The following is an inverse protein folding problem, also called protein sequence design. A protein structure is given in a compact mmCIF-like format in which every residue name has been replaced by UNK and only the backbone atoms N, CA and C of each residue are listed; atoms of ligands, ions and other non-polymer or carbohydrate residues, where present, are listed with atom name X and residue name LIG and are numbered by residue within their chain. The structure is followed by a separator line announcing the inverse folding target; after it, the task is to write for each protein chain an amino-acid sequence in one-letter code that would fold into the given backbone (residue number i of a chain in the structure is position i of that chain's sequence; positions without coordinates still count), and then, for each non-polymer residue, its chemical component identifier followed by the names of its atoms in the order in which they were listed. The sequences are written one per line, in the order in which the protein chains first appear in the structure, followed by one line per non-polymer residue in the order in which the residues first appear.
data_IF_360824713072
#
_entry.id   IF_360824713072
#
_cell.length_a   1.000
_cell.length_b   1.000
_cell.length_c   1.000
_cell.angle_alpha   90.00
_cell.angle_beta   90.00
_cell.angle_gamma   90.00
#
_symmetry.space_group_name_H-M   'P 1'
#
loop_
_entity.id
_entity.type
_entity.pdbx_description
1 polymer ?
#
# COMPACT_ATOMS: atom_id res chain seq x y z
N UNK A 1 -6.72 16.59 -7.21
CA UNK A 1 -7.91 16.59 -7.49
C UNK A 1 -8.52 16.51 -6.63
N UNK A 2 -9.18 18.33 -5.97
CA UNK A 2 -9.63 18.23 -5.31
C UNK A 2 -11.37 19.03 -6.33
N UNK A 3 -11.86 18.18 -6.68
CA UNK A 3 -12.77 18.87 -7.52
C UNK A 3 -13.99 18.87 -7.08
N UNK A 4 -14.14 19.35 -5.22
CA UNK A 4 -14.76 18.89 -4.82
C UNK A 4 -14.33 20.84 -3.81
N UNK A 5 -15.27 21.98 -4.22
CA UNK A 5 -15.18 23.29 -3.46
C UNK A 5 -15.60 23.52 -2.35
N UNK A 6 -15.60 23.94 -1.31
CA UNK A 6 -15.95 24.50 0.24
C UNK A 6 -17.24 24.60 0.01
N UNK A 7 -17.46 25.39 -0.74
CA UNK A 7 -19.15 25.29 -0.66
C UNK A 7 -19.92 24.09 -0.69
N UNK A 8 -19.34 22.96 -1.21
CA UNK A 8 -20.27 21.76 -1.49
C UNK A 8 -20.12 21.24 0.02
N UNK A 9 -19.02 21.15 0.63
CA UNK A 9 -18.74 20.37 1.96
C UNK A 9 -20.26 20.24 3.18
N UNK A 10 -20.94 21.24 2.89
CA UNK A 10 -21.94 21.42 3.91
C UNK A 10 -23.25 20.21 3.34
N UNK A 11 -23.32 19.79 2.66
CA UNK A 11 -24.19 18.92 2.23
C UNK A 11 -23.26 18.03 1.41
N UNK A 12 -21.96 17.15 2.15
CA UNK A 12 -21.56 16.11 1.93
C UNK A 12 -21.71 15.30 3.38
N UNK A 13 -22.48 14.33 3.34
CA UNK A 13 -22.24 13.37 4.66
C UNK A 13 -20.92 12.50 4.62
N UNK A 14 -20.83 11.99 3.63
CA UNK A 14 -19.84 10.66 3.44
C UNK A 14 -18.69 10.90 2.19
N UNK A 15 -17.49 10.29 2.90
CA UNK A 15 -16.71 10.48 2.07
C UNK A 15 -16.45 8.96 2.06
N UNK A 16 -15.96 8.76 0.53
CA UNK A 16 -16.04 7.07 0.43
C UNK A 16 -14.45 7.16 -0.29
N UNK A 17 -13.85 6.06 0.24
CA UNK A 17 -12.45 5.93 -0.10
C UNK A 17 -12.00 4.57 -0.43
N UNK A 18 -11.98 4.70 -1.76
CA UNK A 18 -11.95 2.58 -2.43
C UNK A 18 -10.55 2.49 -2.71
N UNK A 19 -9.65 1.57 -2.05
CA UNK A 19 -8.33 0.88 -2.70
C UNK A 19 -8.26 -0.29 -2.83
N UNK A 20 -7.48 -1.22 -3.59
CA UNK A 20 -7.53 -2.87 -3.74
C UNK A 20 -6.64 -3.01 -2.37
N UNK A 21 -5.51 -2.78 -1.68
CA UNK A 21 -5.27 -3.37 -1.08
C UNK A 21 -4.35 -1.98 -0.11
N UNK A 22 -4.55 -2.39 1.52
CA UNK A 22 -3.62 -1.27 2.38
C UNK A 22 -2.70 -2.04 2.88
N UNK A 23 -1.58 -1.79 2.34
CA UNK A 23 -0.44 -2.54 3.50
C UNK A 23 0.23 -1.63 4.75
N UNK A 24 0.09 -0.65 4.62
CA UNK A 24 0.51 0.33 5.59
C UNK A 24 -0.48 1.17 6.29
N UNK A 25 -1.48 1.80 5.70
CA UNK A 25 -2.34 2.56 5.65
C UNK A 25 -1.59 4.17 5.83
N UNK A 26 -0.56 4.20 5.44
CA UNK A 26 0.24 5.42 5.92
C UNK A 26 -0.13 6.59 4.51
N UNK A 27 -0.93 5.92 2.84
CA UNK A 27 -1.45 6.54 1.97
C UNK A 27 -2.87 6.95 2.14
N UNK A 28 -3.60 6.34 2.82
CA UNK A 28 -4.56 6.98 3.12
C UNK A 28 -4.69 7.83 4.38
N UNK A 29 -3.92 7.75 5.12
CA UNK A 29 -4.14 8.31 6.40
C UNK A 29 -3.10 9.78 5.96
N UNK A 30 -2.43 10.03 4.75
CA UNK A 30 -1.84 11.15 4.28
C UNK A 30 -2.73 11.85 4.03
N UNK A 31 -3.88 11.38 3.34
CA UNK A 31 -4.73 11.51 2.29
C UNK A 31 -5.84 12.73 2.97
N UNK A 32 -5.88 11.94 4.69
CA UNK A 32 -6.80 12.40 5.23
C UNK A 32 -6.12 13.66 6.25
N UNK A 33 -5.07 13.70 6.26
CA UNK A 33 -3.94 14.66 6.89
C UNK A 33 -3.86 16.13 5.68
N UNK A 34 -4.24 15.86 4.63
CA UNK A 34 -4.16 17.09 3.62
C UNK A 34 -5.26 18.19 4.73
N UNK A 35 -6.43 17.95 4.66
CA UNK A 35 -7.48 18.66 5.00
C UNK A 35 -8.26 17.80 6.17
N UNK A 36 -7.76 17.68 7.27
CA UNK A 36 -8.00 17.08 8.53
C UNK A 36 -9.97 17.62 8.71
N UNK A 37 -10.37 18.61 8.78
CA UNK A 37 -11.58 19.60 8.58
C UNK A 37 -12.56 19.42 8.28
N UNK A 38 -12.30 18.50 6.89
CA UNK A 38 -13.02 18.41 6.02
C UNK A 38 -13.96 17.38 6.41
N UNK A 39 -13.77 16.82 7.72
CA UNK A 39 -14.67 15.07 7.50
C UNK A 39 -15.27 15.50 9.33
N UNK A 40 -14.67 16.41 9.79
CA UNK A 40 -15.44 16.81 10.92
C UNK A 40 -16.46 16.65 11.11
N UNK A 41 -17.63 16.06 11.91
CA UNK A 41 -19.23 15.33 11.76
C UNK A 41 -19.88 14.60 10.54
N UNK A 42 -18.72 14.23 9.86
CA UNK A 42 -18.71 13.66 8.60
C UNK A 42 -18.38 11.95 9.04
N UNK A 43 -19.13 11.34 8.15
CA UNK A 43 -18.94 9.82 7.74
C UNK A 43 -17.32 9.72 6.87
N UNK A 44 -16.62 8.52 7.03
CA UNK A 44 -15.57 8.32 6.30
C UNK A 44 -14.96 7.11 6.30
N UNK A 45 -15.73 6.56 4.84
CA UNK A 45 -15.35 4.67 4.40
C UNK A 45 -14.08 4.60 4.04
N UNK A 46 -13.87 3.67 4.21
CA UNK A 46 -12.49 3.22 3.86
C UNK A 46 -12.65 1.86 3.23
N UNK A 47 -12.89 1.30 2.17
CA UNK A 47 -13.24 0.10 1.20
C UNK A 47 -12.04 -0.65 0.77
N UNK A 48 -11.70 -1.58 1.15
CA UNK A 48 -10.71 -2.67 0.83
C UNK A 48 -10.52 -3.79 0.28
N UNK A 49 -10.08 -4.49 -0.99
CA UNK A 49 -10.39 -5.77 -0.68
C UNK A 49 -9.27 -6.42 -0.24
N UNK A 50 -8.38 -6.03 0.15
CA UNK A 50 -7.24 -6.49 1.57
C UNK A 50 -6.68 -5.69 2.09
N UNK A 51 -6.89 -5.85 3.65
CA UNK A 51 -5.75 -4.82 4.68
C UNK A 51 -5.36 -5.15 5.66
N UNK A 52 -3.96 -5.12 5.59
CA UNK A 52 -2.98 -5.69 6.95
C UNK A 52 -3.65 -5.16 8.42
N UNK A 53 -3.79 -6.32 9.41
CA UNK A 53 -4.09 -5.75 10.72
C UNK A 53 -3.79 -4.46 11.17
N UNK A 54 -1.92 -4.44 10.70
CA UNK A 54 -1.74 -3.62 11.39
C UNK A 54 -1.63 -2.33 10.62
N UNK A 55 -2.55 -1.85 9.77
CA UNK A 55 -3.09 -0.71 8.85
C UNK A 55 -3.88 -0.43 9.26
N UNK A 56 -4.84 -1.44 9.82
CA UNK A 56 -6.41 -0.66 10.27
C UNK A 56 -6.27 -0.05 11.21
N UNK A 57 -5.61 -0.74 12.44
CA UNK A 57 -4.98 -0.04 13.54
C UNK A 57 -4.57 1.54 13.33
N UNK A 58 -3.57 1.62 12.97
CA UNK A 58 -3.20 2.98 12.52
C UNK A 58 -3.77 3.91 11.98
N UNK A 59 -4.99 3.51 11.48
CA UNK A 59 -5.85 4.23 10.52
C UNK A 59 -7.06 4.78 11.81
N UNK A 60 -7.25 3.77 12.47
CA UNK A 60 -8.15 3.78 13.80
C UNK A 60 -7.80 4.95 14.65
N UNK A 61 -6.41 4.52 14.91
CA UNK A 61 -5.57 5.08 15.60
C UNK A 61 -5.42 6.94 15.76
N UNK A 62 -5.11 6.93 14.22
CA UNK A 62 -5.02 8.63 13.85
C UNK A 62 -6.42 8.89 13.80
N UNK A 63 -7.91 8.29 13.17
CA UNK A 63 -8.88 8.49 13.23
C UNK A 63 -9.36 9.18 14.60
N UNK A 64 -8.93 8.51 15.55
CA UNK A 64 -9.60 8.53 16.83
C UNK A 64 -8.71 9.97 17.72
N UNK A 65 -7.57 10.33 17.12
CA UNK A 65 -6.77 11.04 17.76
C UNK A 65 -7.19 12.34 16.98
N UNK A 66 -7.84 12.73 15.88
CA UNK A 66 -8.35 13.60 15.03
C UNK A 66 -10.14 13.88 15.48
N UNK A 67 -10.80 12.56 15.77
CA UNK A 67 -11.94 13.10 15.95
C UNK A 67 -12.95 12.83 14.79
N UNK A 68 -12.21 12.19 13.59
CA UNK A 68 -12.47 11.48 12.47
C UNK A 68 -13.40 9.89 12.65
N UNK A 69 -15.10 10.59 12.21
CA UNK A 69 -16.03 9.04 12.40
C UNK A 69 -15.51 7.72 11.00
N UNK A 70 -14.27 6.75 11.60
CA UNK A 70 -14.10 6.21 10.21
C UNK A 70 -14.77 4.53 10.30
N UNK A 71 -15.36 4.21 9.40
CA UNK A 71 -15.80 3.29 9.33
C UNK A 71 -15.01 2.25 8.00
N UNK A 72 -13.89 1.38 8.66
CA UNK A 72 -13.36 0.13 7.66
C UNK A 72 -13.72 -0.99 6.86
N UNK A 73 -13.96 -1.07 5.60
CA UNK A 73 -14.82 -2.26 5.36
C UNK A 73 -13.84 -2.81 4.53
N UNK A 74 -13.32 -4.23 4.76
CA UNK A 74 -12.76 -5.01 3.74
C UNK A 74 -13.00 -6.51 3.98
N UNK A 75 -13.31 -7.18 2.89
CA UNK A 75 -13.24 -8.27 2.60
C UNK A 75 -12.58 -9.23 3.03
N UNK A 76 -11.16 -8.77 3.24
CA UNK A 76 -9.93 -9.81 3.69
C UNK A 76 -9.02 -9.01 4.72
N UNK A 77 -9.08 -9.43 5.94
CA UNK A 77 -7.78 -8.65 6.84
C UNK A 77 -6.68 -9.70 7.23
N UNK A 78 -5.39 -9.17 7.17
CA UNK A 78 -4.55 -10.22 7.62
C UNK A 78 -3.73 -9.66 8.53
N UNK A 79 -2.70 -10.70 8.92
CA UNK A 79 -1.28 -10.09 9.60
C UNK A 79 -0.83 -10.51 8.48
N UNK A 80 0.94 -10.10 9.20
CA UNK A 80 2.16 -11.06 8.57
C UNK A 80 1.89 -12.45 8.34
N UNK A 81 2.67 -12.52 7.37
CA UNK A 81 2.86 -13.89 7.06
C UNK A 81 3.46 -15.30 7.83
N UNK A 82 4.52 -13.94 9.01
CA UNK A 82 5.27 -15.51 9.87
C UNK A 82 4.56 -14.54 11.02
N UNK A 83 3.95 -14.00 11.01
CA UNK A 83 2.91 -13.68 12.67
C UNK A 83 1.57 -14.48 12.75
N UNK A 84 1.34 -15.15 11.62
CA UNK A 84 0.38 -16.13 11.56
C UNK A 84 0.60 -17.38 11.35
N UNK A 85 0.15 -18.63 12.54
CA UNK A 85 -0.02 -19.69 12.41
C UNK A 85 -0.04 -20.58 11.03
N UNK A 86 0.94 -20.59 9.99
CA UNK A 86 0.75 -21.06 8.45
C UNK A 86 2.19 -21.82 8.57
N UNK A 87 2.95 -22.18 9.38
CA UNK A 87 4.11 -23.14 9.35
C UNK A 87 4.16 -23.33 10.94
N UNK A 88 4.96 -24.62 10.37
CA UNK A 88 5.18 -25.49 12.45
C UNK A 88 5.85 -24.47 12.93
N UNK A 89 7.03 -23.88 11.96
CA UNK A 89 7.80 -23.04 12.86
C UNK A 89 8.06 -21.80 11.64
N UNK A 90 7.58 -20.39 12.38
CA UNK A 90 7.65 -19.32 11.53
C UNK A 90 9.05 -18.23 11.37
N UNK A 91 9.18 -18.79 12.38
CA UNK A 91 11.10 -18.22 11.82
C UNK A 91 11.73 -18.97 11.02
N UNK A 92 11.69 -20.45 11.22
CA UNK A 92 12.76 -21.31 10.42
C UNK A 92 11.98 -21.09 8.81
N UNK A 93 10.66 -21.07 8.51
CA UNK A 93 10.14 -20.59 7.56
C UNK A 93 10.34 -19.33 6.62
N UNK A 94 10.65 -17.99 7.81
CA UNK A 94 11.03 -17.00 7.21
C UNK A 94 12.43 -16.93 6.98
N UNK A 95 13.42 -17.81 7.30
CA UNK A 95 14.61 -18.05 7.42
C UNK A 95 14.80 -18.31 5.51
N UNK A 96 14.22 -20.17 5.77
CA UNK A 96 14.17 -20.61 4.46
C UNK A 96 13.56 -20.18 3.17
N UNK A 97 12.83 -19.30 3.41
CA UNK A 97 12.11 -18.33 2.37
C UNK A 97 13.09 -16.67 2.39
N UNK A 98 13.76 -16.86 2.71
CA UNK A 98 14.59 -15.68 2.70
C UNK A 98 16.16 -16.39 2.07
N UNK A 99 16.40 -17.38 2.34
CA UNK A 99 18.13 -17.49 1.72
C UNK A 99 17.17 -17.94 0.01
N UNK A 100 16.04 -19.01 0.47
CA UNK A 100 15.50 -19.31 -1.01
C UNK A 100 15.52 -18.06 -2.32
N UNK A 101 14.94 -16.52 -1.68
CA UNK A 101 14.81 -15.65 -2.41
C UNK A 101 16.26 -15.26 -2.71
N UNK A 102 16.93 -15.04 -2.65
CA UNK A 102 18.29 -14.63 -2.60
C UNK A 102 19.19 -15.64 -3.56
N UNK A 103 18.92 -16.75 -3.09
CA UNK A 103 19.23 -17.92 -4.44
C UNK A 103 18.52 -17.56 -5.40
N UNK A 104 17.21 -17.29 -5.57
CA UNK A 104 16.27 -16.69 -7.02
C UNK A 104 16.81 -15.20 -7.53
N UNK A 105 17.69 -14.94 -6.58
CA UNK A 105 18.13 -12.89 -6.87
C UNK A 105 17.28 -12.02 -6.55
N UNK A 106 16.37 -11.75 -5.81
CA UNK A 106 15.07 -11.17 -5.53
C UNK A 106 16.00 -10.04 -4.87
N UNK A 107 15.62 -8.68 -5.21
CA UNK A 107 16.64 -7.92 -4.35
C UNK A 107 16.07 -7.60 -3.11
N UNK A 108 16.72 -7.64 -1.91
CA UNK A 108 17.10 -7.31 -0.48
C UNK A 108 15.54 -6.56 0.02
N UNK A 109 15.44 -5.58 -0.70
CA UNK A 109 14.72 -4.99 -0.60
C UNK A 109 12.48 -5.18 -0.98
N UNK A 110 12.65 -6.42 -1.36
CA UNK A 110 11.78 -7.30 -2.05
C UNK A 110 11.24 -8.66 -1.70
N UNK A 111 12.20 -8.93 -1.12
CA UNK A 111 12.20 -10.27 -0.55
C UNK A 111 10.70 -10.31 0.73
N UNK A 112 10.74 -9.42 1.24
CA UNK A 112 10.00 -9.36 2.67
C UNK A 112 8.61 -8.60 1.80
N UNK A 113 8.47 -8.15 1.00
CA UNK A 113 7.47 -7.38 0.40
C UNK A 113 7.89 -6.11 0.76
N UNK A 114 7.23 -4.46 0.01
CA UNK A 114 6.94 -3.02 0.07
C UNK A 114 7.25 -3.05 1.84
N UNK A 115 8.35 -2.41 2.30
CA UNK A 115 8.65 -1.90 3.63
C UNK A 115 8.71 -3.23 4.58
N UNK A 116 8.85 -4.34 4.56
CA UNK A 116 9.00 -5.40 4.85
C UNK A 116 7.21 -5.74 5.49
N UNK A 117 6.05 -5.79 4.51
CA UNK A 117 4.88 -6.01 5.24
C UNK A 117 4.73 -7.29 5.46
N UNK A 118 5.45 -7.96 4.28
CA UNK A 118 5.23 -9.73 4.62
C UNK A 118 4.03 -9.89 4.25
N UNK A 119 2.59 -9.23 3.58
CA UNK A 119 1.92 -9.75 2.82
C UNK A 119 1.49 -11.09 2.25
N UNK A 120 0.87 -11.98 2.39
CA UNK A 120 0.88 -13.05 1.28
C UNK A 120 -0.27 -13.17 0.76
N UNK A 121 -0.56 -12.19 -0.47
CA UNK A 121 -1.92 -12.23 -1.51
C UNK A 121 -1.00 -11.70 -2.59
N UNK A 122 -2.46 -12.60 -3.89
CA UNK A 122 -2.28 -11.91 -4.97
C UNK A 122 -3.23 -11.52 -5.61
N UNK A 123 -3.36 -10.90 -6.66
CA UNK A 123 -4.68 -10.72 -7.37
C UNK A 123 -4.65 -11.23 -8.51
N UNK A 124 -5.43 -11.54 -9.37
CA UNK A 124 -5.47 -12.55 -10.67
C UNK A 124 -4.95 -11.33 -11.71
N UNK A 125 -5.27 -9.77 -11.71
CA UNK A 125 -4.40 -9.15 -12.63
C UNK A 125 -3.38 -8.89 -12.44
N UNK A 126 -2.97 -8.13 -10.57
CA UNK A 126 -1.85 -6.90 -10.56
C UNK A 126 -1.15 -7.35 -9.20
N UNK A 127 -0.29 -8.24 -8.72
CA UNK A 127 0.42 -8.46 -7.00
C UNK A 127 0.74 -7.68 -6.39
N UNK A 128 -0.19 -6.92 -5.35
CA UNK A 128 0.67 -6.04 -4.56
C UNK A 128 1.98 -5.87 -4.33
N UNK A 129 2.76 -4.86 -4.05
CA UNK A 129 4.35 -4.62 -4.29
C UNK A 129 4.39 -4.97 -2.55
N UNK A 130 3.50 -5.15 -1.57
CA UNK A 130 3.43 -5.45 -0.21
C UNK A 130 3.47 -7.28 0.15
N UNK A 131 3.37 -8.12 -1.06
CA UNK A 131 3.37 -9.11 -1.59
C UNK A 131 4.82 -9.42 -1.07
N UNK A 132 5.44 -11.18 -0.50
CA UNK A 132 6.53 -11.69 -0.53
C UNK A 132 7.21 -11.42 -1.75
N UNK A 133 8.61 -11.39 -1.68
CA UNK A 133 9.41 -10.73 -3.66
C UNK A 133 8.71 -12.13 -4.44
N UNK A 134 9.19 -13.57 -3.57
CA UNK A 134 9.16 -14.52 -5.14
C UNK A 134 8.05 -14.81 -5.49
N UNK A 135 6.84 -14.22 -4.93
CA UNK A 135 5.82 -14.40 -5.48
C UNK A 135 5.22 -13.38 -6.69
N UNK A 136 6.21 -12.41 -6.79
CA UNK A 136 5.88 -11.32 -8.17
C UNK A 136 6.91 -11.31 -9.01
N UNK A 137 8.33 -11.16 -8.29
CA UNK A 137 9.06 -10.62 -8.70
C UNK A 137 9.94 -11.61 -9.53
N UNK A 138 10.39 -11.44 -10.84
CA UNK A 138 11.15 -11.83 -11.84
C UNK A 138 12.74 -11.66 -11.58
N UNK A 139 13.23 -12.03 -11.95
CA UNK A 139 14.63 -12.45 -12.28
C UNK A 139 15.21 -13.20 -13.05
N UNK A 140 16.66 -13.22 -13.59
CA UNK A 140 17.12 -13.86 -14.60
C UNK A 140 17.24 -15.52 -14.33
N UNK A 141 17.09 -15.63 -12.69
CA UNK A 141 17.10 -17.12 -12.89
C UNK A 141 15.94 -17.91 -12.24
N UNK A 142 14.41 -16.80 -12.30
CA UNK A 142 13.02 -17.48 -11.28
C UNK A 142 12.40 -16.75 -12.50
N UNK A 143 10.90 -17.13 -12.94
CA UNK A 143 9.77 -16.54 -13.17
C UNK A 143 8.95 -16.57 -11.60
N UNK A 144 8.11 -15.42 -11.40
CA UNK A 144 7.49 -15.30 -10.32
C UNK A 144 5.93 -16.03 -10.91
N UNK A 145 5.07 -16.94 -9.41
CA UNK A 145 4.14 -17.67 -10.05
C UNK A 145 2.57 -16.48 -10.15
N UNK A 146 2.73 -15.08 -9.63
CA UNK A 146 2.17 -13.98 -9.92
C UNK A 146 2.73 -12.94 -10.02
N UNK A 147 3.50 -12.59 -11.67
CA UNK A 147 4.46 -11.79 -11.89
C UNK A 147 3.33 -10.27 -11.98
N UNK A 148 3.57 -9.43 -10.99
CA UNK A 148 3.39 -8.17 -11.63
C UNK A 148 3.68 -7.68 -12.85
N UNK A 149 2.49 -7.41 -13.72
CA UNK A 149 2.31 -7.16 -15.20
C UNK A 149 2.13 -5.45 -15.09
N UNK A 150 2.98 -4.61 -15.86
CA UNK A 150 3.08 -3.53 -16.19
C UNK A 150 1.53 -3.41 -16.77
N UNK A 151 0.72 -3.19 -16.55
CA UNK A 151 -0.25 -3.05 -17.09
C UNK A 151 -0.39 -1.30 -17.88
N UNK A 152 -0.60 -1.21 -19.28
CA UNK A 152 -0.89 0.14 -20.20
C UNK A 152 -1.21 1.27 -19.23
N UNK A 153 -0.57 1.90 -18.78
CA UNK A 153 -1.22 3.11 -17.89
C UNK A 153 -1.50 4.44 -18.80
N UNK A 154 -2.07 4.69 -18.90
CA UNK A 154 -2.83 6.06 -19.77
C UNK A 154 -1.81 7.29 -19.64
N UNK A 155 -1.67 7.40 -20.77
CA UNK A 155 -0.37 8.19 -20.86
C UNK A 155 -0.70 9.78 -20.16
N UNK A 156 -1.48 10.17 -19.73
CA UNK A 156 -1.72 11.02 -18.48
C UNK A 156 -0.54 10.76 -16.95
N UNK A 157 -0.71 9.47 -16.86
CA UNK A 157 -0.05 8.74 -15.71
C UNK A 157 1.45 9.01 -16.13
N UNK A 158 1.83 8.30 -17.60
CA UNK A 158 3.36 8.74 -17.47
C UNK A 158 3.62 10.17 -17.36
N UNK A 159 2.60 11.12 -17.92
CA UNK A 159 3.48 12.34 -17.68
C UNK A 159 3.52 12.71 -16.21
N UNK A 160 2.84 12.32 -15.36
CA UNK A 160 2.92 12.57 -14.06
C UNK A 160 3.77 12.16 -13.33
N UNK A 161 5.05 10.44 -14.19
CA UNK A 161 5.70 10.28 -13.55
C UNK A 161 7.12 10.90 -14.03
N UNK A 162 7.25 11.34 -15.21
CA UNK A 162 8.19 12.34 -16.10
C UNK A 162 8.48 13.44 -14.90
N UNK A 163 6.91 14.30 -14.47
CA UNK A 163 7.06 15.48 -13.90
C UNK A 163 7.76 15.37 -12.44
N UNK A 164 7.34 14.04 -11.94
CA UNK A 164 8.18 13.91 -10.59
C UNK A 164 10.08 13.25 -10.85
N UNK A 165 10.03 12.82 -11.39
CA UNK A 165 11.60 12.05 -11.81
C UNK A 165 12.43 13.48 -12.30
N UNK A 166 11.69 14.84 -13.09
CA UNK A 166 12.55 15.69 -13.12
C UNK A 166 12.66 16.69 -12.22
N UNK A 167 11.32 16.99 -11.13
CA UNK A 167 11.53 17.54 -9.75
C UNK A 167 12.39 16.74 -8.81
N UNK A 168 12.87 15.21 -8.56
CA UNK A 168 13.78 14.83 -8.07
C UNK A 168 15.11 14.74 -8.72
N UNK A 169 15.39 15.30 -9.87
CA UNK A 169 16.63 15.67 -10.44
C UNK A 169 17.11 16.64 -10.44
N UNK A 170 16.14 17.67 -9.96
CA UNK A 170 16.21 19.46 -10.00
C UNK A 170 16.40 19.68 -8.38
N UNK A 171 16.04 18.64 -7.76
CA UNK A 171 16.04 18.81 -6.15
C UNK A 171 17.55 18.58 -5.73
N UNK A 172 17.87 16.88 -6.65
CA UNK A 172 19.63 16.55 -6.25
C UNK A 172 20.67 17.98 -6.93
N UNK A 173 20.49 18.36 -8.30
CA UNK A 173 21.24 18.84 -8.69
C UNK A 173 21.13 20.37 -8.03
N UNK A 174 20.77 20.77 -7.21
CA UNK A 174 20.52 22.19 -5.97
C UNK A 174 21.03 21.84 -4.74
N UNK A 175 21.24 20.38 -4.19
CA UNK A 175 21.93 19.88 -2.84
C UNK A 175 23.38 19.83 -3.36
N UNK A 176 23.52 19.61 -4.61
CA UNK A 176 25.36 19.36 -4.88
C UNK A 176 26.34 20.82 -4.91
N UNK A 177 25.45 22.36 -4.80
CA UNK A 177 26.03 23.31 -4.80
C UNK A 177 26.01 23.71 -3.23
#
# INVERSE_FOLDING_TARGET
MDVIDDADLPFIDNFVFIDDFSGTGKSFINELKKNTSRYNGKNVYFITINIMISATRKIECYCRENNIKIIILSEFRQDKTFSRNLFDDNSKAKEEITTMSEDLIIPESEIMGFKKSQALVAFYNNTPNNTLGFIRYDTKKYNSIFPRRNDIVPGWINMKRARMARKTTNYNSKAEE
#
